data_IF_069529142585
#
_entry.id   IF_069529142585
#
_cell.length_a   1.000
_cell.length_b   1.000
_cell.length_c   1.000
_cell.angle_alpha   90.00
_cell.angle_beta   90.00
_cell.angle_gamma   90.00
#
_symmetry.space_group_name_H-M   'P 1'
#
loop_
_entity.id
_entity.type
_entity.pdbx_description
1 polymer ?
#
# COMPACT_ATOMS: atom_id res chain seq x y z
N UNK A 1 -6.41 -11.34 23.67
CA UNK A 1 -6.57 -10.47 23.02
C UNK A 1 -5.35 -9.92 22.08
N UNK A 2 -6.30 -9.64 21.04
CA UNK A 2 -4.88 -9.32 19.76
C UNK A 2 -5.09 -8.11 20.08
N UNK A 3 -3.71 -7.93 20.62
CA UNK A 3 -2.97 -6.53 20.38
C UNK A 3 -2.47 -5.80 18.61
N UNK A 4 -3.35 -5.49 18.43
CA UNK A 4 -2.99 -4.81 17.17
C UNK A 4 -1.87 -3.58 17.49
N UNK A 5 -1.14 -3.85 16.96
CA UNK A 5 0.33 -3.40 17.02
C UNK A 5 -0.08 -1.58 16.85
N UNK A 6 0.58 -0.94 17.95
CA UNK A 6 0.53 0.66 17.28
C UNK A 6 1.71 0.95 16.36
N UNK A 7 0.68 1.37 15.41
CA UNK A 7 1.09 2.66 14.11
C UNK A 7 2.75 2.65 14.36
N UNK A 8 3.58 1.99 14.03
CA UNK A 8 5.03 2.59 13.76
C UNK A 8 4.91 3.85 13.53
N UNK A 9 5.96 4.71 13.99
CA UNK A 9 6.37 5.80 12.89
C UNK A 9 5.77 5.66 11.13
N UNK A 10 5.43 6.19 10.91
CA UNK A 10 5.21 6.02 9.38
C UNK A 10 6.61 6.70 8.46
N UNK A 11 7.26 5.58 8.69
CA UNK A 11 8.83 5.86 7.90
C UNK A 11 8.46 5.41 6.33
N UNK A 12 8.75 6.82 5.92
CA UNK A 12 8.80 6.75 3.93
C UNK A 12 9.74 5.85 3.73
N UNK A 13 9.01 4.71 2.64
CA UNK A 13 10.03 4.09 2.13
C UNK A 13 9.86 3.76 0.84
N UNK A 14 10.93 3.48 0.02
CA UNK A 14 10.57 3.10 -1.89
C UNK A 14 10.48 1.85 -1.95
N UNK A 15 9.23 2.11 -3.33
CA UNK A 15 8.78 0.35 -3.50
C UNK A 15 10.05 -0.22 -3.47
N UNK A 16 11.17 -0.16 -3.79
CA UNK A 16 11.76 -1.17 -3.63
C UNK A 16 12.30 -1.88 -2.42
N UNK A 17 12.34 -1.13 -1.28
CA UNK A 17 12.76 -1.15 -0.29
C UNK A 17 12.02 -2.04 0.47
N UNK A 18 10.19 -1.46 0.21
CA UNK A 18 9.55 -1.99 0.40
C UNK A 18 9.44 -3.87 0.16
N UNK A 19 9.57 -4.07 -1.10
CA UNK A 19 9.71 -5.49 -1.73
C UNK A 19 10.77 -6.46 -0.76
N UNK A 20 12.23 -5.63 -0.77
CA UNK A 20 12.90 -5.94 -0.10
C UNK A 20 12.75 -6.53 1.18
N UNK A 21 12.13 -6.04 1.88
CA UNK A 21 11.53 -6.16 3.10
C UNK A 21 10.22 -6.84 3.17
N UNK A 22 9.45 -7.52 2.49
CA UNK A 22 8.63 -8.37 2.28
C UNK A 22 9.31 -8.95 1.76
N UNK A 23 10.41 -9.73 1.32
CA UNK A 23 10.92 -10.46 0.28
C UNK A 23 11.41 -11.33 1.90
N UNK A 24 12.00 -10.66 2.84
CA UNK A 24 12.90 -11.00 3.53
C UNK A 24 11.93 -11.74 4.67
N UNK A 25 10.69 -11.12 4.52
CA UNK A 25 9.64 -11.40 6.00
C UNK A 25 8.76 -12.47 5.77
N UNK A 26 8.60 -12.75 4.43
CA UNK A 26 7.66 -13.66 4.01
C UNK A 26 8.70 -14.84 3.35
N UNK A 27 9.60 -15.16 3.62
CA UNK A 27 10.50 -16.00 2.72
C UNK A 27 10.36 -16.62 1.48
N UNK A 28 9.80 -15.32 0.66
CA UNK A 28 9.87 -15.66 -1.27
C UNK A 28 10.11 -14.31 -1.29
N UNK A 29 10.25 -14.65 -2.48
CA UNK A 29 10.88 -13.43 -3.95
C UNK A 29 9.64 -12.60 -3.79
N UNK A 30 9.57 -11.40 -3.58
CA UNK A 30 8.67 -9.88 -3.73
C UNK A 30 8.81 -9.79 -5.27
N UNK A 31 8.09 -9.07 -6.18
CA UNK A 31 8.56 -7.84 -7.17
C UNK A 31 7.61 -6.55 -6.48
N UNK A 32 8.64 -5.44 -6.82
CA UNK A 32 7.81 -4.03 -7.12
C UNK A 32 6.89 -4.24 -7.80
N UNK A 33 6.50 -5.01 -8.50
CA UNK A 33 5.03 -4.84 -9.57
C UNK A 33 3.98 -4.98 -8.19
N UNK A 34 4.62 -6.37 -8.00
CA UNK A 34 3.59 -7.28 -6.73
C UNK A 34 3.13 -5.95 -5.64
N UNK A 35 3.98 -5.29 -4.84
CA UNK A 35 4.54 -3.62 -3.95
C UNK A 35 3.09 -2.92 -4.61
N UNK A 36 3.49 -2.37 -5.71
CA UNK A 36 2.57 -1.63 -6.27
C UNK A 36 0.83 -1.98 -6.77
N UNK A 37 0.80 -3.15 -6.82
CA UNK A 37 -0.38 -4.20 -6.92
C UNK A 37 -0.95 -3.48 -5.83
N UNK A 38 -0.51 -3.73 -4.31
CA UNK A 38 -0.98 -4.00 -3.13
C UNK A 38 -1.35 -2.63 -2.89
N UNK A 39 -0.70 -1.89 -3.06
CA UNK A 39 -0.76 -0.15 -2.98
C UNK A 39 -1.92 0.32 -3.29
N UNK A 40 -1.79 -0.18 -5.01
CA UNK A 40 -2.84 0.84 -5.83
C UNK A 40 -4.33 -0.09 -5.28
N UNK A 41 -4.13 -1.89 -4.59
CA UNK A 41 -5.55 -2.26 -4.25
C UNK A 41 -5.83 -1.79 -2.65
N UNK A 42 -4.98 -1.16 -2.11
CA UNK A 42 -5.38 -0.76 -1.04
C UNK A 42 -5.53 0.85 -0.97
N UNK A 43 -5.24 1.50 -1.79
CA UNK A 43 -5.73 2.95 -2.37
C UNK A 43 -7.43 2.94 -2.99
N UNK A 44 -7.49 2.25 -3.86
CA UNK A 44 -8.93 1.94 -4.32
C UNK A 44 -10.04 1.41 -3.57
N UNK A 45 -9.17 0.89 -1.79
CA UNK A 45 -10.27 0.02 -1.39
C UNK A 45 -10.61 1.73 0.07
N UNK A 46 -9.53 2.12 0.09
CA UNK A 46 -9.87 3.45 0.45
C UNK A 46 -10.60 4.58 0.05
N UNK A 47 -10.73 4.63 -1.04
CA UNK A 47 -11.09 5.73 -1.98
C UNK A 47 -12.71 5.18 -2.37
N UNK A 48 -13.10 4.24 -2.36
CA UNK A 48 -14.30 3.31 -1.85
C UNK A 48 -14.71 3.60 -0.97
N UNK A 49 -14.32 3.60 0.24
CA UNK A 49 -14.74 3.67 1.94
C UNK A 49 -14.87 5.23 1.79
N UNK A 50 -14.67 5.96 0.87
CA UNK A 50 -14.42 7.21 1.66
C UNK A 50 -15.98 8.53 0.10
N UNK A 51 -15.68 7.51 -0.22
CA UNK A 51 -16.90 7.27 -1.46
C UNK A 51 -16.56 8.55 -2.78
N UNK A 52 -15.08 8.45 -2.97
CA UNK A 52 -14.01 9.31 -3.57
C UNK A 52 -13.91 8.46 -5.07
N UNK A 53 -14.48 8.48 -6.00
CA UNK A 53 -14.19 7.76 -7.30
C UNK A 53 -12.94 8.48 -8.19
N UNK A 54 -12.10 7.82 -9.05
CA UNK A 54 -11.46 8.44 -9.99
C UNK A 54 -11.64 10.12 -10.60
N UNK A 55 -12.56 9.85 -11.63
CA UNK A 55 -13.30 10.65 -11.83
C UNK A 55 -13.22 11.57 -10.95
N UNK A 56 -13.68 12.15 -10.05
CA UNK A 56 -13.53 13.23 -8.57
C UNK A 56 -12.46 13.88 -8.52
N UNK A 57 -11.10 12.86 -9.25
CA UNK A 57 -9.83 13.08 -8.76
C UNK A 57 -8.95 13.75 -9.61
N UNK A 58 -9.54 13.54 -10.83
CA UNK A 58 -9.19 13.99 -12.11
C UNK A 58 -9.49 15.48 -12.49
N UNK A 59 -8.31 16.85 -12.76
CA UNK A 59 -8.40 17.97 -12.73
C UNK A 59 -9.41 17.82 -14.05
N UNK A 60 -10.34 18.87 -14.17
CA UNK A 60 -10.89 19.46 -15.31
C UNK A 60 -10.16 19.55 -16.20
N UNK A 61 -10.82 18.74 -17.09
CA UNK A 61 -9.75 19.22 -18.98
C UNK A 61 -9.88 20.46 -19.05
#
# INVERSE_FOLDING_TARGET
MATRPKSGELIEATTEEVAAWLSATEDRAVSIHEVRHLEAQALRQEFTRRGLFPADLLPER
#
